data_IF_960073351362
#
_entry.id   IF_960073351362
#
_cell.length_a   1.000
_cell.length_b   1.000
_cell.length_c   1.000
_cell.angle_alpha   90.00
_cell.angle_beta   90.00
_cell.angle_gamma   90.00
#
_symmetry.space_group_name_H-M   'P 1'
#
loop_
_entity.id
_entity.type
_entity.pdbx_description
1 polymer ?
#
# COMPACT_ATOMS: atom_id res chain seq x y z
N UNK A 1 53.62 37.83 -18.82
CA UNK A 1 53.75 37.03 -19.92
C UNK A 1 52.21 36.36 -19.11
N UNK A 2 51.11 36.39 -20.04
CA UNK A 2 49.96 35.89 -19.48
C UNK A 2 49.62 34.28 -20.30
N UNK A 3 49.63 33.24 -19.69
CA UNK A 3 49.33 31.83 -20.04
C UNK A 3 47.53 31.52 -20.12
N UNK A 4 47.34 31.57 -20.81
CA UNK A 4 45.75 31.22 -21.41
C UNK A 4 45.66 29.68 -21.29
N UNK A 5 44.19 29.63 -20.44
CA UNK A 5 43.90 28.35 -20.36
C UNK A 5 42.90 27.99 -21.50
N UNK A 6 43.13 27.18 -21.84
CA UNK A 6 42.22 26.61 -23.50
C UNK A 6 41.52 25.73 -22.86
N UNK A 7 39.85 26.37 -22.16
CA UNK A 7 39.12 25.19 -21.81
C UNK A 7 38.45 24.33 -23.05
N UNK A 8 38.57 22.96 -23.42
CA UNK A 8 38.12 22.58 -24.07
C UNK A 8 36.38 21.81 -23.45
N UNK A 9 35.33 22.32 -23.98
CA UNK A 9 34.56 22.18 -23.52
C UNK A 9 34.37 20.29 -24.70
N UNK A 10 33.96 19.35 -23.98
CA UNK A 10 34.07 18.18 -24.54
C UNK A 10 32.22 18.37 -24.14
N UNK A 11 31.25 18.31 -25.39
CA UNK A 11 29.74 17.95 -25.11
C UNK A 11 29.77 16.62 -25.36
N UNK A 12 29.50 15.78 -24.17
CA UNK A 12 28.94 15.14 -24.17
C UNK A 12 27.51 14.92 -24.35
N UNK A 13 27.25 14.78 -25.88
CA UNK A 13 25.70 14.66 -26.42
C UNK A 13 25.33 13.29 -25.93
N UNK A 14 24.66 13.16 -24.89
CA UNK A 14 24.09 11.64 -24.05
C UNK A 14 22.99 11.64 -25.37
N UNK A 15 23.17 10.69 -26.22
CA UNK A 15 22.19 9.72 -27.05
C UNK A 15 20.86 9.31 -26.08
N UNK A 16 20.22 10.15 -25.47
CA UNK A 16 19.01 9.52 -24.82
C UNK A 16 18.03 8.64 -25.90
N UNK A 17 18.09 7.41 -26.16
CA UNK A 17 17.83 6.21 -26.28
C UNK A 17 16.32 6.20 -25.94
N UNK A 18 15.35 6.86 -25.76
CA UNK A 18 14.12 6.28 -25.33
C UNK A 18 13.69 5.36 -25.58
N UNK A 19 14.24 4.13 -24.99
CA UNK A 19 13.77 2.67 -24.43
C UNK A 19 12.35 2.93 -24.23
N UNK A 20 11.74 3.16 -25.29
CA UNK A 20 10.22 2.91 -25.30
C UNK A 20 10.08 1.58 -24.56
N UNK A 21 9.85 1.74 -22.81
CA UNK A 21 9.75 0.40 -21.75
C UNK A 21 8.37 -0.25 -22.80
N UNK A 22 8.68 -1.78 -22.89
CA UNK A 22 7.47 -2.42 -23.46
C UNK A 22 6.75 -2.17 -22.89
N UNK A 23 5.34 -2.29 -23.07
CA UNK A 23 4.03 -2.20 -21.90
C UNK A 23 4.28 -3.54 -21.26
N UNK A 24 3.77 -3.00 -19.91
CA UNK A 24 3.94 -4.65 -19.09
C UNK A 24 3.30 -5.52 -19.21
N UNK A 25 3.25 -6.62 -19.40
CA UNK A 25 2.24 -7.93 -19.39
C UNK A 25 1.49 -7.94 -18.54
N UNK A 26 0.17 -8.19 -18.34
CA UNK A 26 -0.70 -8.75 -17.03
C UNK A 26 0.21 -9.65 -16.33
N UNK A 27 1.00 -10.80 -16.65
CA UNK A 27 1.34 -11.47 -15.81
C UNK A 27 2.97 -10.73 -14.75
N UNK A 28 3.48 -9.94 -15.99
CA UNK A 28 4.68 -9.09 -15.03
C UNK A 28 3.87 -8.14 -14.08
N UNK A 29 3.09 -7.48 -14.36
CA UNK A 29 2.28 -6.43 -13.23
C UNK A 29 1.95 -7.18 -11.82
N UNK A 30 1.26 -8.54 -12.16
CA UNK A 30 0.68 -9.52 -10.93
C UNK A 30 2.04 -9.78 -10.57
N UNK A 31 3.28 -10.27 -10.74
CA UNK A 31 4.69 -10.79 -10.26
C UNK A 31 5.24 -9.69 -9.70
N UNK A 32 4.98 -8.60 -10.07
CA UNK A 32 5.85 -7.44 -9.68
C UNK A 32 4.70 -7.12 -8.16
N UNK A 33 3.53 -6.65 -8.38
CA UNK A 33 2.72 -6.42 -6.83
C UNK A 33 3.03 -7.61 -5.94
N UNK A 34 3.03 -8.76 -6.34
CA UNK A 34 3.36 -10.06 -5.53
C UNK A 34 4.61 -9.44 -5.05
N UNK A 35 5.67 -9.48 -5.50
CA UNK A 35 6.85 -9.25 -5.06
C UNK A 35 7.15 -8.33 -3.87
N UNK A 36 6.55 -6.85 -4.17
CA UNK A 36 6.18 -5.65 -3.40
C UNK A 36 5.75 -6.11 -2.28
N UNK A 37 5.04 -6.37 -2.25
CA UNK A 37 3.69 -6.86 -1.18
C UNK A 37 4.59 -7.87 -0.02
N UNK A 38 5.25 -8.57 -0.75
CA UNK A 38 6.08 -9.76 -0.22
C UNK A 38 7.16 -9.50 0.59
N UNK A 39 8.00 -8.34 -0.26
CA UNK A 39 9.14 -7.33 0.81
C UNK A 39 8.37 -6.67 1.43
N UNK A 40 7.29 -5.96 1.70
CA UNK A 40 6.71 -4.79 2.53
C UNK A 40 6.12 -6.09 3.55
N UNK A 41 5.88 -6.96 3.71
CA UNK A 41 5.24 -7.76 4.81
C UNK A 41 6.45 -7.77 5.74
N UNK A 42 7.22 -8.00 5.51
CA UNK A 42 8.49 -7.66 6.94
C UNK A 42 8.49 -6.89 7.61
N UNK A 43 8.68 -5.68 6.86
CA UNK A 43 8.72 -4.20 7.32
C UNK A 43 7.08 -4.02 8.30
N UNK A 44 6.00 -4.39 7.41
CA UNK A 44 4.91 -3.85 8.32
C UNK A 44 4.79 -4.80 9.87
N UNK A 45 5.02 -5.81 9.78
CA UNK A 45 5.51 -6.21 11.46
C UNK A 45 6.52 -5.47 12.36
N UNK A 46 7.69 -5.23 11.64
CA UNK A 46 8.28 -4.45 12.46
C UNK A 46 7.60 -2.75 12.41
N UNK A 47 7.09 -2.05 11.78
CA UNK A 47 6.27 -1.24 12.11
C UNK A 47 5.85 -1.22 13.10
N UNK A 48 4.46 -2.23 13.07
CA UNK A 48 3.49 -2.51 14.04
C UNK A 48 4.13 -2.72 15.65
N UNK A 49 5.32 -3.19 15.49
CA UNK A 49 6.60 -3.33 17.39
C UNK A 49 6.61 -2.44 17.50
N UNK A 50 7.06 -1.55 16.56
CA UNK A 50 7.91 -0.04 16.90
C UNK A 50 7.25 0.51 17.22
N UNK A 51 6.06 0.43 16.73
CA UNK A 51 4.52 1.85 16.93
C UNK A 51 4.46 1.51 18.27
N UNK A 52 4.04 -0.03 18.87
CA UNK A 52 3.45 -0.49 20.12
C UNK A 52 4.46 0.09 21.08
N UNK A 53 5.55 -0.42 21.11
CA UNK A 53 6.72 -0.21 21.96
C UNK A 53 6.67 1.87 22.49
N UNK A 54 6.78 2.24 21.61
CA UNK A 54 6.90 4.02 21.71
C UNK A 54 5.43 4.02 22.00
N UNK A 55 4.31 3.67 22.10
CA UNK A 55 3.23 4.31 22.49
C UNK A 55 3.54 3.98 24.25
N UNK A 56 3.95 3.24 25.11
CA UNK A 56 3.79 2.72 26.29
C UNK A 56 2.41 1.99 26.57
N UNK A 57 2.34 1.56 27.90
CA UNK A 57 1.96 1.01 28.58
C UNK A 57 -0.20 1.55 28.32
N UNK A 58 -1.16 1.16 27.72
CA UNK A 58 -1.16 -0.36 27.82
C UNK A 58 -0.72 -0.97 26.81
N UNK A 59 -0.21 -0.11 25.38
CA UNK A 59 -0.17 -0.58 23.95
C UNK A 59 1.08 -1.68 23.94
N UNK A 60 2.58 -1.08 24.58
CA UNK A 60 3.53 -1.69 24.82
C UNK A 60 3.60 -3.06 25.84
N UNK A 61 2.06 -3.21 26.58
CA UNK A 61 2.42 -5.03 27.06
C UNK A 61 1.68 -5.97 26.38
N UNK A 62 2.48 -7.14 26.84
CA UNK A 62 2.09 -8.14 26.38
C UNK A 62 1.09 -8.77 25.63
N UNK A 63 1.02 -9.10 24.72
CA UNK A 63 -0.66 -9.58 24.19
C UNK A 63 -1.92 -8.35 23.83
N UNK A 64 -1.35 -7.04 24.41
CA UNK A 64 -2.11 -5.80 24.02
C UNK A 64 -2.45 -6.43 22.74
N UNK A 65 -4.06 -6.71 22.31
CA UNK A 65 -5.17 -6.25 21.58
C UNK A 65 -5.79 -5.20 21.65
N UNK A 66 -7.04 -4.56 21.03
CA UNK A 66 -7.74 -3.41 20.92
C UNK A 66 -9.02 -4.20 19.63
N UNK A 67 -10.47 -4.45 20.51
CA UNK A 67 -11.02 -4.60 19.34
C UNK A 67 -11.06 -3.95 18.20
N UNK A 68 -11.69 -4.38 17.16
CA UNK A 68 -12.01 -3.83 16.29
C UNK A 68 -13.06 -2.63 15.88
N UNK A 69 -12.31 -1.40 16.23
CA UNK A 69 -11.96 -0.18 16.25
C UNK A 69 -12.22 0.63 14.70
N UNK A 70 -13.21 0.67 14.20
CA UNK A 70 -13.11 1.04 12.61
C UNK A 70 -12.94 2.53 12.45
N UNK A 71 -11.91 3.31 12.52
CA UNK A 71 -11.54 4.50 12.11
C UNK A 71 -12.65 4.92 10.39
N UNK A 72 -13.46 5.85 10.91
CA UNK A 72 -13.97 6.32 10.05
C UNK A 72 -12.92 6.32 8.20
N UNK A 73 -13.53 5.65 7.59
CA UNK A 73 -12.69 5.91 6.03
C UNK A 73 -11.51 4.51 5.95
N UNK A 74 -11.20 3.96 6.93
CA UNK A 74 -10.11 3.13 7.05
C UNK A 74 -10.47 1.93 6.35
N UNK A 75 -9.94 1.46 5.45
CA UNK A 75 -10.64 -0.07 4.85
C UNK A 75 -9.75 -1.11 5.41
N UNK A 76 -10.67 -1.93 6.00
CA UNK A 76 -10.46 -3.62 6.73
C UNK A 76 -9.85 -4.61 5.72
N UNK A 77 -9.10 -5.24 6.18
CA UNK A 77 -8.73 -6.38 5.78
C UNK A 77 -9.48 -7.69 6.38
N UNK A 78 -9.86 -7.44 7.56
CA UNK A 78 -11.09 -8.32 8.17
C UNK A 78 -11.84 -8.48 7.70
N UNK A 79 -11.96 -9.01 6.09
CA UNK A 79 -13.35 -9.87 5.43
C UNK A 79 -13.49 -11.49 5.41
N UNK A 80 -14.53 -11.93 6.28
CA UNK A 80 -14.53 -13.32 6.14
C UNK A 80 -14.47 -14.18 5.56
N UNK A 81 -13.66 -15.09 5.31
CA UNK A 81 -12.99 -16.15 3.88
C UNK A 81 -14.07 -16.73 2.67
N UNK A 82 -15.36 -17.03 3.45
CA UNK A 82 -16.38 -17.15 2.56
C UNK A 82 -16.73 -16.01 1.60
N UNK A 83 -16.92 -14.78 2.26
CA UNK A 83 -17.32 -13.78 1.93
C UNK A 83 -15.70 -12.99 0.47
N UNK A 84 -14.84 -12.79 0.93
CA UNK A 84 -13.72 -13.12 0.45
C UNK A 84 -13.37 -13.71 -1.08
N UNK A 85 -14.06 -14.96 -0.92
CA UNK A 85 -13.82 -15.81 -2.22
C UNK A 85 -14.52 -15.61 -3.36
N UNK A 86 -15.65 -15.21 -2.91
CA UNK A 86 -16.93 -14.98 -3.65
C UNK A 86 -16.81 -13.65 -4.58
N UNK A 87 -15.79 -12.61 -4.15
CA UNK A 87 -15.47 -11.44 -4.87
C UNK A 87 -14.85 -11.79 -5.80
N UNK A 88 -15.14 -11.18 -7.03
CA UNK A 88 -14.33 -11.04 -8.15
C UNK A 88 -13.07 -10.45 -7.90
N UNK A 89 -11.92 -11.23 -8.92
CA UNK A 89 -10.78 -10.05 -9.39
C UNK A 89 -10.68 -9.22 -9.81
N UNK A 90 -11.38 -8.47 -9.89
CA UNK A 90 -11.54 -6.82 -10.49
C UNK A 90 -12.26 -5.94 -8.60
N UNK A 91 -12.59 -6.80 -8.10
CA UNK A 91 -13.12 -6.21 -6.67
C UNK A 91 -12.29 -6.31 -5.73
N UNK A 92 -11.70 -7.73 -5.81
CA UNK A 92 -10.48 -7.26 -4.89
C UNK A 92 -9.27 -7.06 -5.29
N UNK A 93 -8.72 -6.28 -6.42
CA UNK A 93 -8.13 -5.25 -6.53
C UNK A 93 -8.80 -3.82 -6.59
N UNK A 94 -9.83 -3.97 -6.87
CA UNK A 94 -10.30 -2.11 -6.23
C UNK A 94 -10.27 -1.99 -4.53
N UNK A 95 -10.94 -2.59 -3.87
CA UNK A 95 -10.51 -3.07 -2.15
C UNK A 95 -9.00 -2.56 -2.00
N UNK A 96 -7.89 -3.64 -2.54
CA UNK A 96 -6.86 -3.22 -2.15
C UNK A 96 -6.44 -2.08 -2.65
N UNK A 97 -6.73 -1.64 -3.93
CA UNK A 97 -6.29 -0.32 -4.19
C UNK A 97 -6.86 1.20 -3.26
N UNK A 98 -8.42 0.81 -3.45
CA UNK A 98 -8.91 1.79 -1.91
C UNK A 98 -8.11 1.65 -0.60
N UNK A 99 -7.48 0.55 -0.42
CA UNK A 99 -7.15 0.43 0.87
C UNK A 99 -5.52 1.09 0.70
N UNK A 100 -4.62 0.98 -0.08
CA UNK A 100 -3.28 1.20 0.04
C UNK A 100 -3.67 3.05 -0.37
N UNK A 101 -4.69 3.39 -1.09
CA UNK A 101 -4.87 5.14 -1.28
C UNK A 101 -5.38 5.65 -0.19
N UNK A 102 -5.72 5.11 0.82
CA UNK A 102 -6.16 5.61 2.21
C UNK A 102 -5.39 5.47 3.21
N UNK A 103 -4.60 4.40 2.85
CA UNK A 103 -3.21 3.78 3.98
C UNK A 103 -2.09 4.95 3.70
N UNK A 104 -1.89 5.52 2.48
CA UNK A 104 -0.85 6.65 2.37
C UNK A 104 -1.04 7.68 3.15
N UNK A 105 -2.53 8.53 2.72
CA UNK A 105 -2.71 9.72 3.25
C UNK A 105 -3.07 9.25 5.44
N UNK A 106 -3.35 8.10 5.35
CA UNK A 106 -3.37 7.97 7.05
C UNK A 106 -2.25 8.00 7.81
N UNK A 107 -1.07 7.48 7.21
CA UNK A 107 0.59 7.49 7.48
C UNK A 107 1.08 8.62 7.38
N UNK A 108 0.54 9.54 6.87
CA UNK A 108 1.04 11.04 7.00
C UNK A 108 0.25 11.30 7.83
N UNK A 109 -1.06 11.74 8.21
CA UNK A 109 -1.33 12.22 9.37
C UNK A 109 -0.79 11.32 10.96
N UNK A 110 -0.66 10.23 10.69
CA UNK A 110 0.09 9.58 11.97
C UNK A 110 1.42 10.13 12.13
N UNK A 111 2.17 10.14 11.20
CA UNK A 111 3.55 10.67 11.04
C UNK A 111 3.59 12.08 12.12
N UNK A 112 2.75 12.98 11.62
CA UNK A 112 2.04 14.49 12.25
C UNK A 112 1.86 14.38 13.31
N UNK A 113 1.05 13.30 14.23
CA UNK A 113 0.87 13.07 15.08
C UNK A 113 2.24 12.59 16.03
N UNK A 114 2.52 11.58 15.49
CA UNK A 114 4.01 11.12 15.68
C UNK A 114 5.17 12.00 16.39
N UNK A 115 5.11 13.34 15.74
CA UNK A 115 6.09 14.20 15.73
C UNK A 115 5.60 14.60 17.17
N UNK A 116 4.45 14.92 17.63
CA UNK A 116 4.22 15.37 19.09
C UNK A 116 3.92 14.51 19.69
N UNK A 117 3.81 13.23 19.80
CA UNK A 117 3.46 12.05 20.52
C UNK A 117 4.81 11.64 21.14
N UNK A 118 5.97 11.60 20.16
CA UNK A 118 6.87 10.75 20.31
C UNK A 118 8.05 11.42 19.59
N UNK A 119 8.24 12.93 19.75
CA UNK A 119 9.41 13.39 19.28
C UNK A 119 10.67 13.03 18.98
N UNK A 120 11.09 12.02 19.70
CA UNK A 120 12.43 11.42 20.15
C UNK A 120 12.70 10.39 19.18
N UNK A 121 11.54 10.04 19.10
CA UNK A 121 11.88 8.25 18.39
C UNK A 121 12.12 8.27 16.93
N UNK A 122 13.07 8.53 16.48
CA UNK A 122 13.62 8.61 15.05
C UNK A 122 13.10 7.54 14.01
N UNK A 123 13.17 6.40 14.48
CA UNK A 123 13.21 4.80 14.55
C UNK A 123 11.65 4.63 14.04
N UNK A 124 11.01 5.09 14.71
CA UNK A 124 9.57 4.71 14.45
C UNK A 124 9.04 6.32 13.37
N UNK A 125 9.41 7.41 13.55
CA UNK A 125 9.02 8.07 12.21
C UNK A 125 9.84 7.48 10.37
N UNK A 126 11.06 7.56 10.90
CA UNK A 126 11.56 6.62 9.35
C UNK A 126 10.74 4.71 9.40
N UNK A 127 10.83 4.35 10.32
CA UNK A 127 9.13 3.41 9.42
C UNK A 127 8.50 3.70 9.34
N UNK A 128 7.19 4.20 10.15
CA UNK A 128 6.46 5.17 9.49
C UNK A 128 6.24 5.84 7.94
N UNK A 129 7.19 6.75 7.36
CA UNK A 129 7.88 7.03 6.32
C UNK A 129 7.90 6.44 4.95
N UNK A 130 8.51 4.91 5.76
CA UNK A 130 8.49 3.61 4.41
C UNK A 130 7.31 3.08 4.53
N UNK A 131 6.64 3.30 5.47
CA UNK A 131 5.55 2.53 5.13
C UNK A 131 4.38 3.27 4.27
N UNK A 132 4.11 4.62 4.21
CA UNK A 132 3.42 5.34 3.37
C UNK A 132 4.26 5.49 1.97
N UNK A 133 5.48 5.25 1.75
CA UNK A 133 6.05 5.10 0.43
C UNK A 133 5.59 4.16 -0.33
N UNK A 134 5.98 2.63 0.75
CA UNK A 134 5.34 1.65 0.05
C UNK A 134 4.21 1.40 -0.16
N UNK A 135 2.95 2.30 0.26
CA UNK A 135 1.58 2.30 0.64
C UNK A 135 1.42 2.94 -1.30
N UNK A 136 2.08 4.19 -1.46
CA UNK A 136 2.28 4.54 -2.75
C UNK A 136 2.17 4.01 -3.60
N UNK A 137 3.75 3.52 -3.27
CA UNK A 137 4.19 2.47 -4.50
C UNK A 137 3.17 1.26 -4.58
N UNK A 138 2.64 0.37 -3.85
CA UNK A 138 1.25 -0.82 -4.10
C UNK A 138 0.37 0.35 -4.69
N UNK A 139 -0.16 1.39 -4.64
CA UNK A 139 -1.28 1.96 -4.95
C UNK A 139 -0.82 2.39 -6.94
N UNK A 140 0.30 2.56 -7.11
CA UNK A 140 0.23 2.83 -8.27
C UNK A 140 1.20 1.42 -8.78
N UNK A 141 0.73 0.15 -9.09
CA UNK A 141 1.08 -0.93 -9.09
C UNK A 141 -0.19 -1.52 -9.01
N UNK A 142 -0.67 -1.27 -8.23
CA UNK A 142 -2.34 -1.87 -8.57
C UNK A 142 -3.35 -0.92 -9.65
N UNK A 143 -2.95 0.76 -9.81
CA UNK A 143 -4.10 1.38 -10.87
C UNK A 143 -3.02 0.80 -12.23
N UNK A 144 -2.01 0.33 -12.02
CA UNK A 144 -1.09 -0.41 -13.31
C UNK A 144 -1.82 -1.45 -13.78
N UNK A 145 -2.07 -2.40 -12.78
CA UNK A 145 -2.78 -3.76 -12.98
C UNK A 145 -4.06 -3.66 -13.46
N UNK A 146 -5.07 -2.41 -12.62
CA UNK A 146 -6.10 -2.49 -13.32
C UNK A 146 -6.41 -2.09 -14.88
N UNK A 147 -5.89 -1.35 -15.20
CA UNK A 147 -5.27 -0.56 -16.73
C UNK A 147 -5.03 -2.14 -17.35
N UNK A 148 -4.24 -2.17 -17.14
CA UNK A 148 -3.53 -3.77 -18.03
C UNK A 148 -4.59 -4.66 -18.22
N UNK A 149 -5.34 -4.75 -16.78
CA UNK A 149 -6.25 -5.93 -16.86
C UNK A 149 -7.35 -5.39 -17.63
N UNK A 150 -8.13 -4.47 -17.43
CA UNK A 150 -9.24 -3.83 -18.41
C UNK A 150 -10.66 -3.99 -17.58
N UNK A 151 -9.81 -3.78 -16.43
CA UNK A 151 -10.66 -3.30 -15.13
C UNK A 151 -10.86 -2.04 -15.00
N UNK A 152 -12.26 -1.46 -15.64
CA UNK A 152 -12.21 -0.18 -14.84
C UNK A 152 -12.47 0.02 -13.79
N UNK A 153 -11.58 1.38 -13.50
CA UNK A 153 -12.15 1.77 -11.69
C UNK A 153 -12.96 2.63 -12.18
N UNK A 154 -14.64 2.05 -10.98
CA UNK A 154 -15.69 3.04 -10.74
C UNK A 154 -14.81 4.44 -10.19
N UNK A 155 -14.85 5.30 -10.39
CA UNK A 155 -14.32 6.77 -10.09
C UNK A 155 -14.59 7.16 -9.13
N UNK A 156 -14.76 6.33 -7.80
CA UNK A 156 -15.01 6.77 -6.50
C UNK A 156 -13.34 6.52 -5.86
N UNK A 157 -12.38 7.83 -5.59
CA UNK A 157 -11.78 7.67 -4.89
C UNK A 157 -12.48 8.21 -3.68
N UNK A 158 -12.53 7.48 -2.57
CA UNK A 158 -12.75 7.69 -1.15
C UNK A 158 -12.16 9.87 -0.90
N UNK A 159 -13.36 10.85 -0.44
CA UNK A 159 -12.64 12.39 -0.65
C UNK A 159 -11.34 11.80 0.49
N UNK A 160 -10.35 12.51 0.05
CA UNK A 160 -8.90 12.71 1.00
C UNK A 160 -9.81 13.19 2.63
N UNK A 161 -9.09 12.24 3.16
CA UNK A 161 -9.55 12.75 4.78
C UNK A 161 -9.27 14.40 5.15
N UNK A 162 -10.57 14.58 5.05
CA UNK A 162 -11.03 16.25 5.13
C UNK A 162 -11.19 16.67 6.13
N UNK A 163 -10.77 15.79 7.56
CA UNK A 163 -11.37 15.85 8.88
C UNK A 163 -10.13 15.06 9.74
N UNK A 164 -9.32 16.70 10.05
CA UNK A 164 -8.62 15.97 11.06
C UNK A 164 -9.77 16.75 12.24
N UNK A 165 -10.12 15.68 13.59
CA UNK A 165 -10.21 16.33 14.62
C UNK A 165 -8.79 17.08 15.71
N UNK A 166 -8.89 17.83 15.48
CA UNK A 166 -7.88 18.48 16.13
C UNK A 166 -7.76 18.78 17.98
N UNK A 167 -9.08 18.04 18.15
CA UNK A 167 -9.31 17.87 19.10
C UNK A 167 -9.40 16.27 19.71
N UNK A 168 -8.56 15.55 19.51
CA UNK A 168 -8.99 14.24 19.98
C UNK A 168 -7.87 13.72 20.98
N UNK A 169 -7.90 13.45 21.95
CA UNK A 169 -7.12 13.14 23.12
C UNK A 169 -6.16 11.90 22.31
N UNK A 170 -5.22 12.05 23.43
CA UNK A 170 -3.70 11.29 22.90
C UNK A 170 -3.85 9.72 22.95
N UNK A 171 -5.03 9.30 23.73
CA UNK A 171 -5.51 8.18 23.45
C UNK A 171 -5.90 7.69 22.24
N UNK A 172 -6.64 8.08 21.53
CA UNK A 172 -7.51 8.09 20.76
C UNK A 172 -6.31 8.08 19.32
N UNK A 173 -5.56 9.31 19.19
CA UNK A 173 -4.58 9.36 18.90
C UNK A 173 -3.75 7.84 18.38
N UNK A 174 -3.31 7.26 19.13
CA UNK A 174 -2.88 6.40 19.66
C UNK A 174 -3.13 5.17 19.04
N UNK A 175 -4.59 4.68 20.09
CA UNK A 175 -5.60 3.82 19.20
C UNK A 175 -5.24 3.83 17.18
N UNK A 176 -5.45 5.13 16.89
CA UNK A 176 -5.47 5.53 15.25
C UNK A 176 -4.37 4.49 14.29
N UNK A 177 -3.34 5.03 15.22
CA UNK A 177 -1.72 4.57 14.72
C UNK A 177 -1.77 3.31 14.98
N UNK A 178 -2.57 2.50 16.07
CA UNK A 178 -1.96 1.07 16.62
C UNK A 178 -2.94 0.18 14.83
N UNK A 179 -4.07 0.83 14.56
CA UNK A 179 -5.06 0.32 13.79
C UNK A 179 -4.73 0.37 12.22
N UNK A 180 -4.20 1.45 11.74
CA UNK A 180 -3.53 1.59 10.49
C UNK A 180 -2.18 0.40 10.34
N UNK A 181 -1.49 0.75 11.61
CA UNK A 181 -0.47 -0.30 11.55
C UNK A 181 -0.50 -1.89 11.55
N UNK A 182 -1.64 -2.36 11.97
CA UNK A 182 -2.21 -3.48 11.92
C UNK A 182 -3.00 -4.14 10.91
N UNK A 183 -3.72 -2.83 9.92
CA UNK A 183 -4.45 -3.14 8.73
C UNK A 183 -3.60 -2.93 7.64
N UNK A 184 -2.74 -2.38 7.68
CA UNK A 184 -1.74 -2.23 6.74
C UNK A 184 -0.75 -3.72 6.85
N UNK A 185 -0.34 -4.09 7.69
CA UNK A 185 -0.16 -5.60 7.79
C UNK A 185 -0.65 -6.60 7.58
N UNK A 186 -2.01 -6.49 7.60
CA UNK A 186 -3.01 -7.66 6.84
C UNK A 186 -3.57 -7.50 5.66
N UNK A 187 -3.34 -6.28 5.41
CA UNK A 187 -3.76 -6.32 3.85
C UNK A 187 -2.58 -6.37 3.03
N UNK A 188 -0.92 -6.36 3.23
CA UNK A 188 0.20 -6.85 2.86
C UNK A 188 0.37 -8.52 2.97
N UNK A 189 -0.90 -8.90 3.94
CA UNK A 189 -0.96 -10.35 4.10
C UNK A 189 -1.80 -10.98 2.81
N UNK A 190 -2.63 -10.07 2.66
CA UNK A 190 -4.06 -10.59 1.41
C UNK A 190 -3.45 -10.08 0.33
N UNK A 191 -2.85 -9.17 0.08
CA UNK A 191 -2.40 -8.85 -2.00
C UNK A 191 -1.39 -10.10 -2.77
N UNK A 192 -1.04 -10.68 -1.82
CA UNK A 192 0.06 -11.78 -2.47
C UNK A 192 -1.01 -12.93 -2.74
N UNK A 193 -2.12 -13.15 -1.90
CA UNK A 193 -2.97 -14.76 -1.89
C UNK A 193 -3.86 -14.16 -3.31
N UNK A 194 -4.09 -12.63 -3.22
CA UNK A 194 -5.15 -12.26 -4.52
C UNK A 194 -4.46 -11.88 -5.86
N UNK A 195 -3.18 -12.18 -5.42
CA UNK A 195 -2.33 -11.68 -6.91
C UNK A 195 -2.19 -13.55 -7.24
N UNK A 196 -1.81 -14.53 -6.47
CA UNK A 196 -1.61 -15.60 -7.07
C UNK A 196 -3.07 -16.53 -7.49
N UNK A 197 -4.33 -16.01 -6.57
CA UNK A 197 -5.82 -16.40 -7.68
C UNK A 197 -6.09 -15.99 -8.49
N UNK A 198 -5.72 -14.68 -8.95
CA UNK A 198 -5.37 -13.86 -10.16
C UNK A 198 -4.86 -13.97 -11.09
N UNK A 199 -3.46 -14.87 -11.20
CA UNK A 199 -2.75 -15.56 -11.93
C UNK A 199 -3.23 -16.96 -12.33
N UNK A 200 -3.86 -17.43 -11.45
CA UNK A 200 -4.21 -18.76 -11.55
C UNK A 200 -5.49 -18.84 -12.31
N UNK A 201 -6.64 -17.93 -12.17
CA UNK A 201 -7.61 -17.51 -12.61
C UNK A 201 -7.41 -16.87 -14.42
N UNK A 202 -6.35 -16.44 -14.56
CA UNK A 202 -5.94 -15.92 -15.98
C UNK A 202 -5.47 -17.16 -16.96
N UNK A 203 -4.72 -18.00 -16.29
CA UNK A 203 -4.03 -19.06 -16.71
C UNK A 203 -5.32 -20.45 -17.63
N UNK A 204 -5.83 -20.19 -16.68
CA UNK A 204 -7.36 -21.21 -16.55
C UNK A 204 -8.04 -20.43 -17.70
N UNK A 205 -8.03 -19.40 -18.16
CA UNK A 205 -8.83 -18.58 -19.66
C UNK A 205 -8.24 -18.60 -20.89
N UNK A 206 -6.76 -18.71 -20.49
CA UNK A 206 -5.74 -18.59 -21.68
C UNK A 206 -5.97 -19.90 -22.31
N UNK A 207 -5.98 -21.27 -21.67
CA UNK A 207 -5.93 -22.67 -21.48
C UNK A 207 -7.43 -23.41 -22.47
N UNK A 208 -8.52 -22.30 -21.58
CA UNK A 208 -9.70 -22.89 -21.99
C UNK A 208 -10.63 -22.31 -22.98
N UNK A 209 -9.67 -20.95 -23.39
CA UNK A 209 -10.70 -20.29 -24.61
C UNK A 209 -12.03 -19.94 -23.96
N UNK A 210 -12.13 -20.05 -22.75
CA UNK A 210 -13.51 -19.35 -22.41
C UNK A 210 -13.72 -17.81 -21.85
N UNK A 211 -14.46 -16.76 -22.68
CA UNK A 211 -14.49 -15.34 -22.28
C UNK A 211 -15.21 -15.57 -21.05
N UNK A 212 -14.87 -13.87 -20.84
CA UNK A 212 -15.15 -13.65 -19.09
C UNK A 212 -16.67 -14.26 -18.92
N UNK A 213 -16.11 -15.45 -17.80
CA UNK A 213 -17.20 -15.95 -16.87
C UNK A 213 -17.04 -15.34 -15.67
N UNK A 214 -17.88 -14.29 -15.25
CA UNK A 214 -18.38 -14.03 -13.93
C UNK A 214 -18.23 -14.77 -12.57
N UNK A 215 -18.40 -13.52 -11.80
CA UNK A 215 -17.49 -13.88 -10.32
C UNK A 215 -19.67 -14.41 -9.78
N UNK A 216 -18.96 -15.17 -8.34
CA UNK A 216 -20.40 -15.30 -8.21
C UNK A 216 -21.36 -14.23 -7.82
N UNK A 217 -22.32 -14.36 -8.23
CA UNK A 217 -23.36 -13.48 -8.24
C UNK A 217 -24.71 -13.90 -7.22
N UNK A 218 -24.55 -12.99 -6.20
CA UNK A 218 -25.40 -14.09 -5.08
C UNK A 218 -26.89 -14.14 -5.53
#
# INVERSE_FOLDING_TARGET
MLAGAVFVAIGIVAWYRGSAALPLSGEEIITRINSLASLYKTNATVVLSTYLQHQGSPFSDDNFSFPSWFENGLPTAAMGFRAWRCLCPSDRLLLARQAFSTMSEFFQLIRDEQMTLNPSAASLHQLLEIAQISSEALLSNLNDAMFILGYQPLSTLAEPLSWTSTDENTFKRKVRGYVLCREYKDWLMRVPKDMDILRATRNKRETSGQGRKDCCHP
#
